data_IF_879963241982
#
_entry.id   IF_879963241982
#
_cell.length_a   1.000
_cell.length_b   1.000
_cell.length_c   1.000
_cell.angle_alpha   90.00
_cell.angle_beta   90.00
_cell.angle_gamma   90.00
#
_symmetry.space_group_name_H-M   'P 1'
#
loop_
_entity.id
_entity.type
_entity.pdbx_description
1 polymer ?
#
# COMPACT_ATOMS: atom_id res chain seq x y z
N UNK A 1 -1.36 15.03 20.47
CA UNK A 1 -1.33 13.89 21.36
C UNK A 1 -2.90 13.23 21.43
N UNK A 2 -3.17 12.42 20.43
CA UNK A 2 -4.59 11.55 20.47
C UNK A 2 -4.36 10.42 21.07
N UNK A 3 -5.33 10.10 21.95
CA UNK A 3 -5.43 9.46 23.83
C UNK A 3 -5.53 8.03 22.57
N UNK A 4 -4.75 7.30 22.60
CA UNK A 4 -4.86 5.78 21.93
C UNK A 4 -5.93 4.95 22.50
N UNK A 5 -6.05 5.13 23.88
CA UNK A 5 -7.15 4.12 24.63
C UNK A 5 -8.83 4.66 23.76
N UNK A 6 -8.91 5.69 23.59
CA UNK A 6 -10.25 6.02 22.84
C UNK A 6 -10.43 5.31 21.37
N UNK A 7 -9.31 5.26 20.69
CA UNK A 7 -9.41 4.58 19.51
C UNK A 7 -9.91 2.92 19.10
N UNK A 8 -9.87 2.00 20.52
CA UNK A 8 -9.56 0.79 20.86
C UNK A 8 -11.41 0.50 20.39
N UNK A 9 -11.95 1.07 21.41
CA UNK A 9 -13.41 1.20 22.00
C UNK A 9 -14.35 1.28 20.78
N UNK A 10 -14.09 1.94 19.62
CA UNK A 10 -14.69 2.66 18.77
C UNK A 10 -14.69 1.68 17.42
N UNK A 11 -13.52 1.16 17.06
CA UNK A 11 -13.11 -0.48 16.04
C UNK A 11 -13.82 -1.44 16.83
N UNK A 12 -13.50 -1.94 17.88
CA UNK A 12 -14.16 -3.11 18.38
C UNK A 12 -15.76 -3.40 18.06
N UNK A 13 -16.16 -2.53 18.09
CA UNK A 13 -17.88 -3.04 17.62
C UNK A 13 -17.88 -3.03 16.11
N UNK A 14 -17.14 -2.46 15.48
CA UNK A 14 -17.23 -2.54 13.77
C UNK A 14 -16.49 -3.57 13.51
N UNK A 15 -15.15 -4.55 14.13
CA UNK A 15 -14.58 -5.34 13.54
C UNK A 15 -15.72 -6.81 13.71
N UNK A 16 -16.34 -7.14 13.67
CA UNK A 16 -17.22 -8.12 13.73
C UNK A 16 -17.99 -8.30 11.79
N UNK A 17 -17.79 -7.07 11.52
CA UNK A 17 -18.28 -7.19 10.11
C UNK A 17 -17.40 -7.40 8.87
N UNK A 18 -16.47 -7.41 9.26
CA UNK A 18 -15.26 -8.09 7.84
C UNK A 18 -14.57 -7.09 7.58
N UNK A 19 -14.17 -5.83 8.37
CA UNK A 19 -13.88 -4.63 7.69
C UNK A 19 -12.12 -4.58 8.17
N UNK A 20 -11.93 -4.44 6.89
CA UNK A 20 -10.04 -4.24 6.96
C UNK A 20 -9.29 -2.80 7.10
N UNK A 21 -8.65 -3.23 8.59
CA UNK A 21 -7.76 -2.16 8.89
C UNK A 21 -6.78 -1.99 8.74
N UNK A 22 -6.28 -0.66 7.90
CA UNK A 22 -5.65 -0.03 7.31
C UNK A 22 -4.35 0.95 8.05
N UNK A 23 -2.93 0.88 8.45
CA UNK A 23 -2.04 1.87 9.08
C UNK A 23 -1.54 2.64 8.13
N UNK A 24 -1.86 3.20 7.70
CA UNK A 24 -1.13 5.20 7.20
C UNK A 24 0.22 5.46 7.48
N UNK A 25 0.92 6.32 7.02
CA UNK A 25 1.72 6.69 6.92
C UNK A 25 3.07 6.28 8.14
N UNK A 26 3.27 4.71 7.48
CA UNK A 26 4.16 4.31 8.38
C UNK A 26 5.60 4.73 7.80
N UNK A 27 6.21 4.95 9.01
CA UNK A 27 7.82 5.15 8.75
C UNK A 27 7.87 6.74 8.82
N UNK A 28 6.92 7.46 8.89
CA UNK A 28 7.27 8.97 8.98
C UNK A 28 7.50 9.90 10.79
N UNK A 29 7.24 8.38 11.44
CA UNK A 29 7.66 9.36 13.05
C UNK A 29 7.76 7.57 13.68
N UNK A 30 7.82 7.51 15.25
CA UNK A 30 7.89 6.96 16.58
C UNK A 30 7.13 5.34 16.26
N UNK A 31 7.38 4.62 15.50
CA UNK A 31 6.03 3.71 15.48
C UNK A 31 7.06 2.60 16.40
N UNK A 32 5.77 2.90 17.44
CA UNK A 32 5.72 1.52 18.56
C UNK A 32 5.49 -0.01 17.95
N UNK A 33 6.36 -0.50 17.23
CA UNK A 33 6.27 -1.68 16.72
C UNK A 33 5.57 -2.56 18.14
N UNK A 34 5.72 -2.45 19.32
CA UNK A 34 4.80 -2.98 20.39
C UNK A 34 3.77 -2.47 20.17
N UNK A 35 3.20 -2.12 19.92
CA UNK A 35 1.58 -1.46 19.59
C UNK A 35 0.79 -1.96 18.62
N UNK A 36 1.96 -1.86 16.96
CA UNK A 36 1.35 -2.21 16.00
C UNK A 36 1.42 -4.09 15.69
N UNK A 37 1.82 -5.09 16.42
CA UNK A 37 1.06 -6.04 16.99
C UNK A 37 0.12 -5.93 18.11
N UNK A 38 -0.26 -5.30 18.42
CA UNK A 38 -1.85 -5.76 19.57
C UNK A 38 -2.70 -4.97 18.84
N UNK A 39 -2.69 -4.68 17.34
CA UNK A 39 -3.54 -3.54 16.70
C UNK A 39 -4.37 -5.24 15.67
N UNK A 40 -5.86 -4.85 15.83
CA UNK A 40 -6.15 -5.65 14.14
C UNK A 40 -6.28 -5.32 13.02
N UNK A 41 -4.91 -5.12 13.02
CA UNK A 41 -4.40 -4.51 11.06
C UNK A 41 -3.76 -5.33 10.30
N UNK A 42 -5.30 -5.64 9.35
CA UNK A 42 -4.50 -6.26 8.25
C UNK A 42 -3.77 -5.81 6.83
N UNK A 43 -3.47 -4.66 7.01
CA UNK A 43 -2.59 -3.89 6.04
C UNK A 43 -2.21 -3.01 6.13
N UNK A 44 -0.37 -2.63 6.26
CA UNK A 44 0.28 -1.63 6.45
C UNK A 44 1.30 -0.92 4.63
N UNK A 45 0.81 0.59 5.35
CA UNK A 45 1.22 1.45 3.90
C UNK A 45 2.78 1.95 4.45
N UNK A 46 3.42 1.73 2.92
CA UNK A 46 4.50 2.22 3.06
C UNK A 46 4.33 4.15 2.20
N UNK A 47 4.47 4.92 3.06
CA UNK A 47 4.78 6.34 2.65
C UNK A 47 5.31 6.68 1.53
N UNK A 48 5.20 7.53 0.49
CA UNK A 48 5.75 7.91 -0.26
C UNK A 48 6.74 8.43 -0.13
N UNK A 49 7.46 8.85 0.78
CA UNK A 49 8.65 9.28 1.49
C UNK A 49 9.22 8.73 0.88
N UNK A 50 9.17 7.12 1.29
CA UNK A 50 10.50 6.08 1.45
C UNK A 50 10.17 5.27 -0.15
N UNK A 51 9.27 5.62 -0.78
CA UNK A 51 9.25 5.00 -1.98
C UNK A 51 9.97 5.72 -3.09
N UNK A 52 9.54 7.25 -3.03
CA UNK A 52 10.77 8.30 -3.69
C UNK A 52 11.76 8.24 -4.03
N UNK A 53 12.56 7.03 -2.70
CA UNK A 53 13.96 6.69 -2.75
C UNK A 53 14.68 5.41 -3.12
N UNK A 54 13.42 5.07 -3.66
CA UNK A 54 13.73 3.36 -3.64
C UNK A 54 14.81 3.97 -5.77
N UNK A 55 15.89 2.93 -5.70
CA UNK A 55 16.77 3.13 -6.39
C UNK A 55 17.57 4.46 -7.20
N UNK A 56 17.49 5.35 -5.74
CA UNK A 56 17.95 6.31 -5.65
C UNK A 56 19.39 6.09 -5.33
N UNK A 57 20.46 7.33 -5.49
CA UNK A 57 22.19 6.50 -5.19
C UNK A 57 22.77 6.19 -3.61
N UNK A 58 21.64 6.65 -2.95
CA UNK A 58 22.13 6.45 -1.44
C UNK A 58 21.28 4.85 -0.76
N UNK A 59 20.93 4.38 -1.16
CA UNK A 59 21.04 2.51 -0.45
C UNK A 59 19.44 2.37 0.31
N UNK A 60 18.58 3.32 0.15
CA UNK A 60 17.38 3.63 1.05
C UNK A 60 16.52 2.60 0.53
N UNK A 61 16.55 1.78 -0.64
CA UNK A 61 15.96 0.34 -0.74
C UNK A 61 15.89 -0.56 0.52
N UNK A 62 17.01 -0.82 0.96
CA UNK A 62 16.67 -1.16 2.80
C UNK A 62 15.54 -1.05 3.69
N UNK A 63 15.46 0.23 3.77
CA UNK A 63 14.47 0.76 4.36
C UNK A 63 12.81 -0.04 4.04
N UNK A 64 12.79 0.24 2.63
CA UNK A 64 11.40 -0.38 2.32
C UNK A 64 11.55 -1.56 2.27
N UNK A 65 12.30 -2.53 2.30
CA UNK A 65 13.12 -4.23 2.40
C UNK A 65 12.66 -4.48 3.68
N UNK A 66 12.91 -3.66 4.85
CA UNK A 66 13.10 -4.11 6.01
C UNK A 66 11.59 -4.05 6.03
N UNK A 67 10.81 -2.98 5.98
CA UNK A 67 9.28 -2.59 6.10
C UNK A 67 8.44 -3.95 5.43
N UNK A 68 8.80 -3.98 4.08
CA UNK A 68 8.09 -5.39 3.56
C UNK A 68 8.53 -6.44 4.18
N UNK A 69 9.42 -6.93 4.73
CA UNK A 69 9.60 -7.92 5.35
C UNK A 69 9.58 -8.16 7.07
N UNK A 70 9.34 -7.20 7.49
CA UNK A 70 7.88 -6.93 8.94
C UNK A 70 6.72 -7.14 8.67
N UNK A 71 6.10 -6.82 7.72
CA UNK A 71 4.81 -6.78 7.71
C UNK A 71 4.41 -7.95 7.06
N UNK A 72 4.95 -9.19 6.01
CA UNK A 72 5.03 -10.31 5.98
C UNK A 72 5.19 -11.30 6.97
N UNK A 73 6.58 -11.00 8.00
CA UNK A 73 6.06 -11.41 9.49
C UNK A 73 4.89 -11.42 10.13
N UNK A 74 4.84 -10.27 10.48
CA UNK A 74 3.23 -9.92 11.26
C UNK A 74 2.01 -10.64 10.34
N UNK A 75 1.60 -11.28 8.91
CA UNK A 75 0.84 -11.35 8.12
C UNK A 75 -0.24 -10.65 7.84
N UNK A 76 1.03 -9.31 7.70
CA UNK A 76 0.26 -7.98 7.14
C UNK A 76 0.10 -8.11 5.44
N UNK A 77 -1.15 -7.52 4.85
CA UNK A 77 -0.53 -6.76 3.27
C UNK A 77 0.13 -6.12 3.27
N UNK A 78 0.95 -5.59 2.51
CA UNK A 78 1.51 -4.28 2.04
C UNK A 78 1.28 -3.77 0.83
N UNK A 79 0.71 -1.90 1.18
CA UNK A 79 0.19 -1.45 0.08
C UNK A 79 1.48 -0.54 -0.21
N UNK A 80 2.20 0.10 -1.56
CA UNK A 80 3.09 1.18 -1.55
C UNK A 80 2.74 2.45 -1.96
N UNK A 81 2.77 3.79 -1.42
CA UNK A 81 2.85 4.80 -1.97
C UNK A 81 3.04 5.46 -2.51
N UNK A 82 2.62 6.12 -3.59
CA UNK A 82 3.65 7.52 -4.80
C UNK A 82 4.16 6.10 -5.48
N UNK A 83 4.27 5.78 -6.35
CA UNK A 83 5.12 4.99 -6.83
C UNK A 83 4.72 6.11 -8.27
N UNK A 84 5.58 6.28 -9.18
CA UNK A 84 5.49 7.20 -9.94
C UNK A 84 6.67 6.74 -10.89
N UNK A 85 7.20 5.83 -11.07
CA UNK A 85 7.88 5.13 -12.03
C UNK A 85 8.05 3.68 -11.79
N UNK A 86 8.55 2.55 -13.38
CA UNK A 86 8.12 1.53 -13.25
C UNK A 86 9.51 0.58 -12.56
N UNK A 87 10.69 1.56 -12.63
CA UNK A 87 11.94 1.12 -11.80
C UNK A 87 11.42 0.74 -10.21
N UNK A 88 11.04 1.79 -9.56
CA UNK A 88 10.34 1.90 -8.17
C UNK A 88 9.18 0.56 -7.76
N UNK A 89 8.54 0.13 -9.15
CA UNK A 89 7.11 -0.93 -9.34
C UNK A 89 7.77 -2.29 -9.32
N UNK A 90 9.16 -2.27 -10.11
CA UNK A 90 9.90 -3.53 -10.45
C UNK A 90 10.48 -3.59 -9.05
N UNK A 91 11.09 -2.54 -8.31
CA UNK A 91 12.19 -3.03 -7.36
C UNK A 91 10.69 -3.33 -5.96
N UNK A 92 9.60 -2.47 -6.03
CA UNK A 92 8.52 -3.33 -4.80
C UNK A 92 7.79 -4.50 -5.27
N UNK A 93 7.32 -5.20 -6.04
CA UNK A 93 7.29 -6.43 -6.87
C UNK A 93 8.10 -7.53 -6.35
N UNK A 94 9.63 -7.06 -6.66
CA UNK A 94 10.97 -7.74 -6.46
C UNK A 94 11.06 -8.03 -4.65
N UNK A 95 10.47 -6.80 -3.78
CA UNK A 95 10.95 -7.25 -2.32
C UNK A 95 9.00 -8.10 -2.09
N UNK A 96 8.75 -8.12 -3.15
CA UNK A 96 7.10 -9.16 -2.58
C UNK A 96 6.30 -7.99 -1.66
N UNK A 97 6.24 -6.67 -2.21
CA UNK A 97 4.93 -5.56 -1.86
C UNK A 97 3.82 -6.39 -3.04
N UNK A 98 2.65 -6.20 -2.43
CA UNK A 98 1.72 -6.35 -2.91
C UNK A 98 0.39 -5.95 -3.51
N UNK A 99 0.56 -4.61 -2.80
CA UNK A 99 -0.59 -3.53 -3.83
C UNK A 99 0.18 -2.19 -3.87
N UNK A 100 -0.30 -1.36 -4.56
CA UNK A 100 0.37 -0.03 -4.99
C UNK A 100 -0.28 1.24 -5.40
N UNK A 101 -0.41 2.38 -5.06
CA UNK A 101 -1.26 3.55 -5.58
C UNK A 101 -0.12 4.54 -5.93
N UNK A 102 0.14 5.82 -7.00
CA UNK A 102 0.76 6.62 -7.26
C UNK A 102 0.50 7.11 -9.07
N UNK A 103 1.00 7.65 -9.50
CA UNK A 103 1.14 8.60 -10.48
C UNK A 103 1.65 7.88 -11.53
N UNK A 104 2.18 6.61 -11.76
CA UNK A 104 2.69 5.48 -12.25
C UNK A 104 0.67 4.80 -12.99
N UNK A 105 -0.26 4.98 -12.08
CA UNK A 105 -1.29 3.83 -12.13
C UNK A 105 -2.18 5.16 -13.15
N UNK A 106 -2.68 5.93 -11.96
CA UNK A 106 -3.50 7.52 -12.14
C UNK A 106 -3.12 8.35 -11.45
N UNK A 107 -3.43 9.52 -11.95
CA UNK A 107 -3.22 10.93 -10.80
C UNK A 107 -5.12 10.76 -10.53
N UNK A 108 -4.79 11.69 -8.77
CA UNK A 108 -6.25 12.07 -8.84
C UNK A 108 -7.23 12.47 -9.56
N UNK A 109 -8.26 12.42 -9.60
CA UNK A 109 -9.29 12.62 -10.69
C UNK A 109 -10.20 13.03 -10.06
N UNK A 110 -11.90 13.79 -11.27
CA UNK A 110 -12.65 14.06 -10.67
C UNK A 110 -13.60 13.06 -10.81
N UNK A 111 -14.22 12.89 -9.76
CA UNK A 111 -15.44 11.53 -9.75
C UNK A 111 -16.05 10.88 -11.18
N UNK A 112 -15.95 12.17 -11.91
CA UNK A 112 -16.78 11.63 -13.58
C UNK A 112 -15.63 10.63 -14.42
N UNK A 113 -14.70 11.35 -14.08
CA UNK A 113 -12.80 10.87 -15.25
C UNK A 113 -13.13 9.34 -14.24
N UNK A 114 -12.82 8.91 -12.71
CA UNK A 114 -13.16 7.93 -12.05
C UNK A 114 -14.27 7.29 -12.76
N UNK A 115 -15.64 7.72 -12.79
CA UNK A 115 -16.24 6.34 -13.21
C UNK A 115 -16.16 6.37 -14.47
N UNK A 116 -15.38 7.08 -15.50
CA UNK A 116 -14.88 6.79 -17.08
C UNK A 116 -13.79 5.58 -16.72
N UNK A 117 -12.73 5.93 -16.29
CA UNK A 117 -11.33 5.33 -15.77
C UNK A 117 -11.88 3.24 -15.54
N UNK A 118 -12.95 3.30 -14.31
CA UNK A 118 -13.35 2.34 -13.79
C UNK A 118 -14.07 1.34 -15.04
N UNK A 119 -14.68 2.12 -15.78
CA UNK A 119 -15.97 1.53 -17.05
C UNK A 119 -14.57 0.61 -17.89
N UNK A 120 -13.73 1.38 -18.35
CA UNK A 120 -12.65 0.93 -19.52
C UNK A 120 -11.60 -0.37 -18.55
N UNK A 121 -11.62 -0.25 -17.08
CA UNK A 121 -10.72 -1.18 -17.04
C UNK A 121 -11.97 -2.79 -16.02
N UNK A 122 -13.44 -2.34 -16.13
CA UNK A 122 -14.28 -3.74 -16.12
C UNK A 122 -14.36 -4.60 -17.27
N UNK A 123 -13.68 -4.43 -18.17
CA UNK A 123 -13.54 -5.58 -18.96
C UNK A 123 -12.13 -6.47 -18.76
N UNK A 124 -11.48 -6.09 -17.98
CA UNK A 124 -10.25 -7.07 -17.15
C UNK A 124 -11.14 -7.31 -16.29
N UNK A 125 -11.58 -8.79 -15.92
CA UNK A 125 -12.00 -9.48 -15.13
C UNK A 125 -11.75 -8.90 -13.86
N UNK A 126 -12.61 -9.93 -12.77
CA UNK A 126 -11.95 -9.84 -11.23
C UNK A 126 -11.03 -10.95 -11.02
N UNK A 127 -9.90 -10.14 -10.90
CA UNK A 127 -8.57 -9.89 -10.95
C UNK A 127 -7.68 -9.50 -10.07
N UNK A 128 -7.17 -10.25 -8.76
CA UNK A 128 -7.33 -9.96 -7.80
C UNK A 128 -5.74 -8.62 -7.81
N UNK A 129 -5.79 -7.48 -7.07
CA UNK A 129 -5.20 -5.99 -7.41
C UNK A 129 -4.28 -5.95 -6.85
N UNK A 130 -3.69 -7.31 -6.47
CA UNK A 130 -2.25 -7.48 -6.67
C UNK A 130 -1.11 -7.32 -7.93
N UNK A 131 -0.06 -6.89 -7.51
CA UNK A 131 1.02 -6.56 -8.59
C UNK A 131 1.21 -7.67 -9.30
N UNK A 132 1.07 -9.11 -9.46
CA UNK A 132 0.37 -10.10 -10.40
C UNK A 132 0.16 -9.73 -11.44
N UNK A 133 -0.84 -9.58 -11.84
CA UNK A 133 -2.07 -9.33 -13.23
C UNK A 133 -1.62 -8.20 -13.93
N UNK A 134 -0.90 -7.67 -13.88
CA UNK A 134 -0.20 -6.14 -14.72
C UNK A 134 0.31 -5.89 -15.72
N UNK A 135 0.73 -7.61 -15.74
CA UNK A 135 1.64 -7.93 -17.11
C UNK A 135 1.41 -7.95 -18.40
N UNK A 136 0.56 -7.46 -18.97
CA UNK A 136 -0.49 -7.36 -19.97
C UNK A 136 -0.44 -5.54 -20.39
N UNK A 137 -0.57 -4.68 -19.73
CA UNK A 137 -0.31 -3.52 -20.33
C UNK A 137 1.01 -3.15 -21.28
N UNK A 138 1.59 -3.77 -21.91
CA UNK A 138 2.41 -3.28 -22.97
C UNK A 138 1.95 -3.90 -24.27
N UNK A 139 1.03 -4.20 -24.22
CA UNK A 139 0.48 -4.83 -26.00
C UNK A 139 -1.34 -4.37 -27.00
N UNK A 140 -0.87 -2.57 -26.11
CA UNK A 140 -1.80 -1.82 -26.68
C UNK A 140 -1.32 -0.75 -27.03
N UNK A 141 -0.25 -0.78 -28.21
CA UNK A 141 -0.04 0.26 -28.74
C UNK A 141 -0.74 0.05 -30.67
#
# INVERSE_FOLDING_TARGET
MWNIKQGRSRCSSSCDSGIDIHIDDFGTGYSNLSYLMKLPITTLKIDRSFVSMINDSGGNDEIVRAIVSLAKTLDLQVVAEGIETEAQLSTLRSLGCEFGQGFLFAAPMTFIDLCSYLKTESVIGQADRRFGDVAHLQQLQ
#
